data_IF_956991677636
#
_entry.id   IF_956991677636
#
_cell.length_a   1.000
_cell.length_b   1.000
_cell.length_c   1.000
_cell.angle_alpha   90.00
_cell.angle_beta   90.00
_cell.angle_gamma   90.00
#
_symmetry.space_group_name_H-M   'P 1'
#
loop_
_entity.id
_entity.type
_entity.pdbx_description
1 polymer ?
#
# COMPACT_ATOMS: atom_id res chain seq x y z
N UNK A 1 14.79 -8.37 -1.87
CA UNK A 1 14.21 -6.90 -1.65
C UNK A 1 12.79 -7.80 -1.26
N UNK A 2 13.00 -7.70 0.25
CA UNK A 2 11.58 -8.06 1.02
C UNK A 2 10.58 -7.00 1.59
N UNK A 3 10.90 -5.72 1.26
CA UNK A 3 10.08 -4.20 1.56
C UNK A 3 8.73 -4.26 0.70
N UNK A 4 9.04 -4.01 -0.34
CA UNK A 4 8.30 -3.65 -1.19
C UNK A 4 6.41 -4.69 -1.63
N UNK A 5 6.95 -5.74 -0.97
CA UNK A 5 5.82 -6.43 -1.08
C UNK A 5 4.36 -6.44 -0.93
N UNK A 6 4.07 -5.79 0.08
CA UNK A 6 2.80 -4.85 0.21
C UNK A 6 2.43 -4.16 -0.69
N UNK A 7 3.03 -2.84 -1.58
CA UNK A 7 2.76 -2.61 -2.85
C UNK A 7 2.64 -3.67 -3.75
N UNK A 8 3.70 -4.57 -4.33
CA UNK A 8 3.69 -5.30 -5.17
C UNK A 8 2.05 -6.04 -5.07
N UNK A 9 1.96 -6.44 -4.31
CA UNK A 9 0.59 -7.26 -4.04
C UNK A 9 -0.50 -6.25 -4.22
N UNK A 10 -0.67 -4.93 -4.24
CA UNK A 10 -1.53 -4.32 -4.53
C UNK A 10 -1.52 -3.83 -6.16
N UNK A 11 -0.16 -4.08 -6.58
CA UNK A 11 -0.42 -3.56 -7.86
C UNK A 11 -0.84 -4.85 -8.75
N UNK A 12 0.16 -6.06 -8.32
CA UNK A 12 -0.36 -7.12 -8.72
C UNK A 12 -2.21 -7.41 -8.57
N UNK A 13 -2.81 -7.12 -7.77
CA UNK A 13 -4.50 -7.25 -7.74
C UNK A 13 -5.09 -6.20 -8.47
N UNK A 14 -4.97 -5.44 -8.94
CA UNK A 14 -5.09 -4.18 -10.15
C UNK A 14 -4.54 -4.71 -11.16
N UNK A 15 -3.31 -4.92 -11.71
CA UNK A 15 -3.14 -5.88 -12.96
C UNK A 15 -3.56 -6.71 -13.33
N UNK A 16 -3.23 -8.34 -12.47
CA UNK A 16 -3.40 -9.28 -12.67
C UNK A 16 -5.01 -9.67 -13.28
N UNK A 17 -5.96 -9.15 -13.41
CA UNK A 17 -7.44 -9.25 -14.14
C UNK A 17 -7.31 -8.60 -15.35
N UNK A 18 -6.60 -7.59 -15.88
CA UNK A 18 -5.99 -7.15 -16.88
C UNK A 18 -5.29 -8.14 -17.77
N UNK A 19 -3.90 -8.11 -17.02
CA UNK A 19 -3.58 -9.73 -17.79
C UNK A 19 -4.56 -11.24 -17.97
N UNK A 20 -4.85 -11.26 -17.12
CA UNK A 20 -5.65 -12.29 -17.30
C UNK A 20 -6.51 -12.34 -18.55
N UNK A 21 -7.26 -11.29 -18.84
CA UNK A 21 -8.26 -10.99 -20.02
C UNK A 21 -7.32 -10.82 -20.90
N UNK A 22 -6.52 -10.31 -20.90
CA UNK A 22 -5.18 -10.00 -22.06
C UNK A 22 -5.03 -11.49 -22.78
N UNK A 23 -4.19 -11.94 -21.95
CA UNK A 23 -3.72 -13.60 -22.14
C UNK A 23 -4.59 -14.33 -22.69
N UNK A 24 -6.22 -14.80 -21.65
CA UNK A 24 -7.37 -15.38 -22.29
C UNK A 24 -7.78 -14.63 -23.85
N UNK A 25 -7.54 -13.57 -23.89
CA UNK A 25 -8.50 -13.11 -25.30
C UNK A 25 -7.49 -13.64 -26.37
N UNK A 26 -6.23 -13.26 -26.34
CA UNK A 26 -5.10 -13.98 -27.25
C UNK A 26 -4.98 -15.31 -27.51
N UNK A 27 -5.16 -16.44 -26.63
CA UNK A 27 -5.45 -17.70 -27.08
C UNK A 27 -6.49 -17.82 -27.15
N UNK A 28 -7.45 -17.13 -26.95
CA UNK A 28 -8.68 -16.79 -27.93
C UNK A 28 -8.78 -16.66 -29.63
N UNK A 29 -8.23 -15.90 -29.53
CA UNK A 29 -7.75 -15.42 -31.06
C UNK A 29 -7.08 -16.54 -31.79
N UNK A 30 -6.08 -16.92 -31.47
CA UNK A 30 -5.06 -17.98 -31.50
C UNK A 30 -6.03 -19.28 -31.80
N UNK A 31 -7.15 -19.41 -31.40
CA UNK A 31 -7.68 -20.63 -31.12
C UNK A 31 -9.23 -20.50 -32.47
N UNK A 32 -9.27 -19.40 -32.13
CA UNK A 32 -10.17 -18.63 -33.75
C UNK A 32 -9.46 -18.71 -35.30
N UNK A 33 -8.38 -18.39 -35.03
CA UNK A 33 -7.60 -18.51 -35.98
C UNK A 33 -7.33 -20.04 -36.69
N UNK A 34 -6.83 -20.44 -35.73
CA UNK A 34 -6.15 -22.17 -35.93
C UNK A 34 -6.91 -23.22 -36.11
N UNK A 35 -8.12 -23.44 -35.65
CA UNK A 35 -9.45 -24.22 -36.38
C UNK A 35 -9.96 -24.58 -35.49
N UNK A 36 -11.32 -25.12 -35.77
CA UNK A 36 -12.15 -25.22 -34.99
C UNK A 36 -12.63 -26.88 -34.51
N UNK A 37 -12.07 -27.20 -33.43
CA UNK A 37 -12.65 -28.46 -32.61
C UNK A 37 -11.77 -28.74 -31.10
N UNK A 38 -11.28 -27.66 -31.15
CA UNK A 38 -10.31 -27.88 -29.66
C UNK A 38 -10.85 -27.16 -28.26
N UNK A 39 -11.34 -27.85 -27.42
CA UNK A 39 -12.02 -26.42 -26.29
C UNK A 39 -10.66 -26.40 -24.88
N UNK A 40 -9.41 -26.02 -25.85
CA UNK A 40 -8.14 -25.87 -25.07
C UNK A 40 -8.25 -24.34 -24.06
N UNK A 41 -8.81 -23.92 -25.30
CA UNK A 41 -8.90 -22.37 -24.42
C UNK A 41 -9.53 -21.99 -23.28
N UNK A 42 -11.01 -23.42 -23.43
CA UNK A 42 -11.52 -23.22 -21.74
C UNK A 42 -10.89 -23.32 -20.44
N UNK A 43 -10.16 -24.57 -20.74
CA UNK A 43 -8.62 -24.73 -19.79
C UNK A 43 -7.81 -23.53 -19.37
N UNK A 44 -7.53 -22.84 -20.32
CA UNK A 44 -6.58 -21.98 -19.70
C UNK A 44 -7.30 -20.94 -19.44
N UNK A 45 -8.89 -20.66 -19.86
CA UNK A 45 -9.69 -19.39 -19.22
C UNK A 45 -9.79 -19.58 -17.93
N UNK A 46 -9.86 -21.17 -17.38
CA UNK A 46 -10.05 -21.83 -16.19
C UNK A 46 -9.26 -21.38 -15.44
N UNK A 47 -7.93 -21.87 -15.63
CA UNK A 47 -6.71 -21.89 -15.32
C UNK A 47 -6.34 -20.38 -14.81
N UNK A 48 -6.54 -19.53 -15.66
CA UNK A 48 -6.58 -17.76 -15.69
C UNK A 48 -7.16 -16.98 -14.60
N UNK A 49 -8.51 -17.88 -14.67
CA UNK A 49 -9.99 -17.38 -13.65
C UNK A 49 -9.49 -17.37 -12.08
N UNK A 50 -8.75 -18.84 -11.80
CA UNK A 50 -8.27 -19.42 -10.40
C UNK A 50 -7.05 -18.20 -9.87
N UNK A 51 -6.35 -18.05 -11.20
CA UNK A 51 -5.23 -16.93 -10.86
C UNK A 51 -5.55 -15.60 -10.20
N UNK A 52 -6.76 -15.51 -11.19
CA UNK A 52 -7.58 -13.80 -10.30
C UNK A 52 -8.03 -14.16 -9.41
N UNK A 53 -9.00 -15.26 -9.18
CA UNK A 53 -9.27 -14.70 -7.53
C UNK A 53 -8.62 -15.32 -6.59
N UNK A 54 -7.37 -15.90 -6.82
CA UNK A 54 -6.40 -16.22 -5.71
C UNK A 54 -5.44 -14.68 -5.83
N UNK A 55 -5.36 -13.82 -6.24
CA UNK A 55 -4.90 -12.51 -6.45
C UNK A 55 -5.85 -11.74 -5.92
N UNK A 56 -7.09 -11.40 -6.01
CA UNK A 56 -8.28 -10.70 -5.52
C UNK A 56 -8.14 -11.35 -3.98
N UNK A 57 -8.38 -12.46 -3.36
CA UNK A 57 -8.15 -13.32 -2.08
C UNK A 57 -6.85 -12.72 -1.57
N UNK A 58 -5.53 -12.74 -2.04
CA UNK A 58 -4.68 -12.16 -1.50
C UNK A 58 -4.43 -10.72 -1.61
N UNK A 59 -5.11 -9.87 -2.33
CA UNK A 59 -5.23 -8.21 -2.02
C UNK A 59 -6.27 -7.97 -0.77
N UNK A 60 -7.72 -8.81 -1.30
CA UNK A 60 -8.30 -8.72 0.43
C UNK A 60 -8.05 -9.07 1.24
N UNK A 61 -7.37 -9.43 1.87
CA UNK A 61 -6.84 -10.51 2.76
C UNK A 61 -5.12 -9.24 3.40
N UNK A 62 -4.52 -8.63 2.39
CA UNK A 62 -4.14 -7.38 2.90
C UNK A 62 -4.75 -5.72 3.25
N UNK A 63 -5.38 -5.81 2.15
CA UNK A 63 -6.80 -4.91 2.86
C UNK A 63 -6.91 -4.87 4.58
N UNK A 64 -7.74 -6.22 4.45
CA UNK A 64 -8.30 -6.46 5.59
C UNK A 64 -7.58 -6.15 6.81
N UNK A 65 -6.45 -6.91 7.01
CA UNK A 65 -5.33 -6.80 7.75
C UNK A 65 -5.28 -4.85 7.90
N UNK A 66 -5.23 -4.33 6.88
CA UNK A 66 -4.68 -2.55 7.44
C UNK A 66 -5.61 -1.90 7.75
N UNK A 67 -7.05 -2.08 7.25
CA UNK A 67 -8.23 -1.79 8.10
C UNK A 67 -8.31 -2.48 9.15
N UNK A 68 -8.23 -3.55 9.77
CA UNK A 68 -7.96 -4.20 11.48
C UNK A 68 -7.32 -3.28 11.91
N UNK A 69 -5.57 -2.96 11.56
CA UNK A 69 -4.55 -2.21 12.26
C UNK A 69 -4.78 -0.48 12.23
N UNK A 70 -5.56 -0.05 11.17
CA UNK A 70 -5.67 1.14 11.31
C UNK A 70 -7.37 1.61 12.48
N UNK A 71 -8.02 0.68 12.24
CA UNK A 71 -9.21 0.51 13.35
C UNK A 71 -9.03 -0.21 14.79
N UNK A 72 -7.59 -0.77 14.80
CA UNK A 72 -7.06 -0.62 16.49
C UNK A 72 -6.36 0.23 16.76
N UNK A 73 -5.63 0.78 15.94
CA UNK A 73 -4.76 2.09 15.54
C UNK A 73 -5.52 3.34 16.46
N UNK A 74 -7.01 3.23 15.53
CA UNK A 74 -7.63 4.38 16.16
C UNK A 74 -8.35 4.10 17.33
N UNK A 75 -8.77 3.02 17.65
CA UNK A 75 -9.51 2.70 18.86
C UNK A 75 -8.33 3.05 19.74
N UNK A 76 -7.06 2.41 20.27
CA UNK A 76 -5.81 2.91 20.89
C UNK A 76 -6.23 4.35 21.20
N UNK A 77 -5.55 5.36 19.82
CA UNK A 77 -5.46 7.00 19.79
C UNK A 77 -6.89 7.20 20.38
N UNK A 78 -8.14 6.78 20.49
CA UNK A 78 -9.26 7.22 21.15
C UNK A 78 -8.94 7.66 22.45
N UNK A 79 -8.17 6.21 22.99
CA UNK A 79 -8.26 5.46 24.46
C UNK A 79 -7.12 6.49 25.32
N UNK A 80 -6.37 6.39 24.37
CA UNK A 80 -4.61 7.42 25.28
C UNK A 80 -4.21 8.44 24.17
N UNK A 81 -4.97 8.73 23.06
CA UNK A 81 -4.50 9.60 22.31
C UNK A 81 -3.91 10.98 23.35
N UNK A 82 -4.85 11.53 24.38
CA UNK A 82 -4.82 12.78 25.38
C UNK A 82 -3.66 12.71 26.35
N UNK A 83 -3.42 11.24 26.73
CA UNK A 83 -2.84 11.05 27.73
C UNK A 83 -0.79 11.18 26.87
N UNK A 84 -1.17 10.69 25.43
CA UNK A 84 -0.09 10.69 24.92
C UNK A 84 0.04 12.16 24.05
N UNK A 85 -1.13 13.15 23.89
CA UNK A 85 -0.58 14.32 23.52
C UNK A 85 -0.15 15.41 24.59
N UNK A 86 -0.85 15.02 26.12
CA UNK A 86 0.15 15.73 27.43
C UNK A 86 1.17 15.49 27.43
N UNK A 87 1.80 13.67 27.34
CA UNK A 87 3.48 13.83 27.48
C UNK A 87 4.21 14.66 26.52
N UNK A 88 3.07 14.38 25.48
CA UNK A 88 4.59 15.18 24.07
C UNK A 88 4.15 16.58 24.28
N UNK A 89 3.18 17.25 24.60
CA UNK A 89 3.55 18.65 24.96
C UNK A 89 4.48 18.91 26.08
N UNK A 90 4.59 18.21 26.95
CA UNK A 90 4.79 18.56 28.21
C UNK A 90 6.67 18.04 28.00
N UNK A 91 7.01 17.41 27.15
CA UNK A 91 8.28 17.08 26.38
C UNK A 91 8.84 18.47 25.29
N UNK A 92 7.91 18.91 24.74
CA UNK A 92 7.70 20.06 23.60
C UNK A 92 7.88 20.93 24.24
N UNK A 93 7.69 21.55 25.25
CA UNK A 93 7.79 22.35 26.18
C UNK A 93 8.83 22.74 27.13
N UNK A 94 9.38 21.33 27.13
CA UNK A 94 10.88 21.11 27.84
C UNK A 94 12.04 21.84 26.74
N UNK A 95 11.77 21.28 25.68
CA UNK A 95 12.63 21.57 24.11
C UNK A 95 12.53 22.91 23.68
N UNK A 96 11.49 23.62 23.90
CA UNK A 96 11.34 24.49 22.88
C UNK A 96 12.04 25.67 23.30
N UNK A 97 12.52 25.77 24.29
CA UNK A 97 13.89 26.87 25.13
C UNK A 97 15.11 27.13 23.84
N UNK A 98 15.12 25.63 24.31
CA UNK A 98 16.39 25.13 23.19
C UNK A 98 16.48 25.60 21.78
N UNK A 99 15.12 25.32 21.19
CA UNK A 99 15.03 25.98 19.30
C UNK A 99 14.85 27.63 19.52
N UNK A 100 14.56 28.13 20.35
CA UNK A 100 14.53 29.67 20.17
C UNK A 100 16.15 30.09 20.62
N UNK A 101 17.01 29.62 21.52
CA UNK A 101 18.03 29.72 21.51
C UNK A 101 19.08 29.34 20.55
N UNK A 102 18.57 28.07 19.46
CA UNK A 102 19.30 28.09 18.19
C UNK A 102 19.06 28.57 17.14
N UNK A 103 17.79 29.28 17.06
CA UNK A 103 17.25 30.19 15.98
C UNK A 103 17.57 31.50 16.52
N UNK A 104 17.79 32.10 17.34
CA UNK A 104 18.64 33.31 17.83
C UNK A 104 19.98 33.16 17.72
N UNK A 105 20.99 32.32 17.42
CA UNK A 105 22.37 32.18 17.69
C UNK A 105 22.39 31.65 15.25
N UNK A 106 21.77 31.17 15.15
CA UNK A 106 21.27 31.55 13.54
C UNK A 106 21.23 32.82 12.93
N UNK A 107 20.08 33.11 13.52
CA UNK A 107 19.59 34.66 13.02
C UNK A 107 20.65 35.91 13.56
N UNK A 108 21.23 36.06 14.56
CA UNK A 108 22.87 36.38 14.97
C UNK A 108 23.71 35.89 14.41
N UNK A 109 24.20 35.22 14.19
CA UNK A 109 25.16 34.76 13.09
C UNK A 109 24.88 35.36 11.57
N UNK A 110 23.74 34.80 10.74
CA UNK A 110 23.96 35.41 9.69
C UNK A 110 23.33 37.00 9.52
N UNK A 111 23.34 37.96 10.60
CA UNK A 111 23.34 39.27 11.07
C UNK A 111 24.51 39.64 10.78
N UNK A 112 25.65 39.06 11.10
CA UNK A 112 26.66 39.60 11.55
C UNK A 112 28.05 39.06 10.45
N UNK A 113 27.14 38.52 9.16
CA UNK A 113 27.91 38.12 8.09
C UNK A 113 27.69 38.57 6.55
N UNK A 114 27.03 40.03 7.01
CA UNK A 114 26.08 40.96 5.68
C UNK A 114 26.60 42.24 5.89
#
# INVERSE_FOLDING_TARGET
MKLFRPITNLTDAIFMPFKAIFVVGLCWMINAMTYHGQWWFKWVALGMGIAVVVSFARAARTLLTLLLLAWAGRWVYRRYGDQARARFDEWAARTQPQARQVLEVIQGGAARMG
#
